data_IF_307741882443
#
_entry.id   IF_307741882443
#
_cell.length_a   1.000
_cell.length_b   1.000
_cell.length_c   1.000
_cell.angle_alpha   90.00
_cell.angle_beta   90.00
_cell.angle_gamma   90.00
#
_symmetry.space_group_name_H-M   'P 1'
#
loop_
_entity.id
_entity.type
_entity.pdbx_description
1 polymer ?
#
# COMPACT_ATOMS: atom_id res chain seq x y z
N UNK A 1 -7.89 3.35 -16.75
CA UNK A 1 -8.01 1.80 -16.28
C UNK A 1 -9.83 1.73 -15.83
N UNK A 2 -10.01 0.85 -15.49
CA UNK A 2 -11.54 0.38 -15.44
C UNK A 2 -11.35 0.31 -13.65
N UNK A 3 -12.44 0.73 -13.19
CA UNK A 3 -13.06 0.93 -11.98
C UNK A 3 -12.73 -0.51 -11.38
N UNK A 4 -13.08 -1.71 -12.09
CA UNK A 4 -12.86 -3.05 -11.67
C UNK A 4 -11.42 -3.20 -11.31
N UNK A 5 -10.83 -2.83 -12.61
CA UNK A 5 -9.45 -2.98 -12.47
C UNK A 5 -8.42 -2.59 -11.14
N UNK A 6 -8.91 -1.47 -11.28
CA UNK A 6 -8.91 -0.12 -9.95
C UNK A 6 -8.39 -0.91 -8.31
N UNK A 7 -10.01 -1.54 -8.42
CA UNK A 7 -10.52 -1.91 -7.24
C UNK A 7 -9.79 -3.39 -6.95
N UNK A 8 -9.46 -4.19 -8.16
CA UNK A 8 -8.39 -5.37 -8.03
C UNK A 8 -7.11 -5.04 -7.39
N UNK A 9 -6.55 -4.18 -8.01
CA UNK A 9 -4.97 -3.32 -7.82
C UNK A 9 -5.33 -3.04 -6.56
N UNK A 10 -5.98 -1.98 -5.91
CA UNK A 10 -6.16 -1.28 -4.88
C UNK A 10 -6.13 -2.25 -3.31
N UNK A 11 -7.14 -3.38 -3.84
CA UNK A 11 -7.43 -4.63 -2.75
C UNK A 11 -6.28 -5.48 -2.74
N UNK A 12 -5.75 -6.00 -3.96
CA UNK A 12 -4.36 -6.90 -3.80
C UNK A 12 -3.37 -6.15 -3.35
N UNK A 13 -2.98 -5.10 -3.77
CA UNK A 13 -1.76 -4.07 -2.96
C UNK A 13 -2.43 -4.04 -1.34
N UNK A 14 -3.36 -3.57 -0.74
CA UNK A 14 -3.84 -3.57 0.42
C UNK A 14 -3.44 -5.00 1.32
N UNK A 15 -3.96 -5.89 0.58
CA UNK A 15 -3.72 -7.21 0.79
C UNK A 15 -2.25 -7.67 1.17
N UNK A 16 -1.62 -7.18 0.26
CA UNK A 16 -0.07 -7.80 0.01
C UNK A 16 0.62 -6.86 1.22
N UNK A 17 0.48 -5.50 1.29
CA UNK A 17 1.48 -5.08 2.31
C UNK A 17 0.76 -5.74 3.60
N UNK A 18 -0.54 -6.44 4.28
CA UNK A 18 -0.95 -6.73 5.57
C UNK A 18 -0.10 -8.15 5.74
N UNK A 19 -0.44 -9.27 4.66
CA UNK A 19 0.44 -10.58 4.21
C UNK A 19 1.79 -10.20 4.10
N UNK A 20 2.62 -9.41 3.51
CA UNK A 20 3.99 -9.24 3.69
C UNK A 20 4.75 -8.60 4.57
N UNK A 21 4.36 -7.91 5.74
CA UNK A 21 4.34 -7.58 6.69
C UNK A 21 3.97 -8.85 7.98
N UNK A 22 2.89 -9.38 8.06
CA UNK A 22 3.03 -10.67 9.05
C UNK A 22 4.32 -11.76 8.28
N UNK A 23 4.61 -11.63 7.57
CA UNK A 23 6.02 -12.66 6.57
C UNK A 23 7.14 -11.93 7.44
N UNK A 24 7.51 -10.62 7.26
CA UNK A 24 8.25 -9.98 7.34
C UNK A 24 8.60 -10.20 8.83
N UNK A 25 7.62 -9.60 9.64
CA UNK A 25 8.00 -9.82 11.16
C UNK A 25 7.87 -10.68 12.09
N UNK A 26 7.32 -11.99 11.66
CA UNK A 26 7.34 -13.98 12.16
C UNK A 26 8.46 -13.84 12.93
N UNK A 27 7.96 -13.97 13.86
CA UNK A 27 9.15 -14.20 14.94
C UNK A 27 10.54 -13.35 15.15
N UNK A 28 10.74 -12.25 14.37
CA UNK A 28 11.78 -11.41 14.52
C UNK A 28 11.51 -10.82 16.13
N UNK A 29 10.56 -10.29 16.93
CA UNK A 29 10.31 -9.19 18.19
C UNK A 29 10.45 -8.15 17.11
N UNK A 30 9.83 -7.45 16.05
CA UNK A 30 9.69 -6.10 15.98
C UNK A 30 9.00 -5.20 16.72
N UNK A 31 9.17 -3.73 16.71
CA UNK A 31 7.68 -3.34 17.65
C UNK A 31 6.81 -3.09 17.08
N UNK A 32 5.68 -3.56 17.66
CA UNK A 32 4.47 -3.96 16.78
C UNK A 32 3.79 -2.71 15.81
N UNK A 33 4.00 -0.90 16.59
CA UNK A 33 4.08 -0.64 15.47
C UNK A 33 4.52 -0.22 14.29
N UNK A 34 5.34 -0.78 14.33
CA UNK A 34 6.31 -1.02 12.31
C UNK A 34 5.62 -2.21 12.13
N UNK A 35 4.32 -3.29 12.96
CA UNK A 35 3.68 -3.64 11.71
C UNK A 35 2.47 -3.32 11.52
N UNK A 36 1.91 -2.56 12.55
CA UNK A 36 0.18 -1.92 12.39
C UNK A 36 0.24 -0.91 11.46
N UNK A 37 1.38 -0.23 11.25
CA UNK A 37 1.06 0.56 10.08
C UNK A 37 0.98 0.04 8.42
N UNK A 38 1.24 -0.99 8.27
CA UNK A 38 0.53 -1.45 6.92
C UNK A 38 -0.24 -2.25 6.77
N UNK A 39 -1.13 -2.10 8.11
CA UNK A 39 -2.29 -2.77 8.19
C UNK A 39 -3.16 -1.79 8.43
N UNK A 40 -2.88 -0.37 9.01
CA UNK A 40 -3.59 0.73 8.78
C UNK A 40 -3.70 1.19 7.26
N UNK A 41 -2.79 1.61 6.29
CA UNK A 41 -2.83 1.79 5.51
C UNK A 41 -3.13 0.95 4.28
N UNK A 42 -2.96 -0.28 4.47
CA UNK A 42 -3.05 -1.55 3.33
C UNK A 42 -4.93 -1.65 3.84
N UNK A 43 -5.09 -1.98 5.13
CA UNK A 43 -6.74 -1.73 5.47
C UNK A 43 -7.27 -0.62 4.86
N UNK A 44 -6.83 0.26 4.84
CA UNK A 44 -7.51 1.65 4.15
C UNK A 44 -8.09 1.46 2.67
N UNK A 45 -7.14 0.99 1.91
CA UNK A 45 -6.75 0.77 0.46
C UNK A 45 -7.91 -0.26 0.42
N UNK A 46 -7.93 -1.25 1.22
CA UNK A 46 -8.50 -2.46 0.89
C UNK A 46 -10.08 -2.13 1.36
N UNK A 47 -10.40 -1.12 2.48
CA UNK A 47 -11.52 -0.49 2.56
C UNK A 47 -12.40 -0.07 1.43
N UNK A 48 -11.80 0.76 0.63
CA UNK A 48 -11.76 1.78 0.05
C UNK A 48 -12.13 1.07 -1.11
N UNK A 49 -11.22 -0.18 -2.06
CA UNK A 49 -11.54 -1.10 -2.83
C UNK A 49 -12.74 -1.83 -2.69
N UNK A 50 -13.04 -2.31 -1.61
CA UNK A 50 -14.00 -2.85 -1.54
C UNK A 50 -15.53 -1.92 -1.81
N UNK A 51 -15.84 -1.06 -0.91
CA UNK A 51 -16.65 0.35 -1.02
C UNK A 51 -17.00 0.97 -2.40
N UNK A 52 -15.92 0.98 -3.28
CA UNK A 52 -15.74 1.51 -4.70
C UNK A 52 -16.76 0.27 -5.56
N UNK A 53 -17.37 -1.13 -4.96
CA UNK A 53 -17.90 -1.57 -5.80
C UNK A 53 -19.66 -0.92 -5.98
N UNK A 54 -20.09 0.07 -5.41
CA UNK A 54 -21.07 0.82 -5.46
C UNK A 54 -20.95 2.49 -5.06
N UNK A 55 -20.21 2.99 -5.88
CA UNK A 55 -19.68 4.50 -5.98
C UNK A 55 -20.28 5.78 -5.53
N UNK A 56 -19.68 6.19 -4.74
CA UNK A 56 -20.45 7.92 -4.19
C UNK A 56 -18.89 8.67 -3.88
N UNK A 57 -19.15 9.79 -3.97
CA UNK A 57 -18.29 10.74 -3.87
C UNK A 57 -17.43 10.56 -2.53
N UNK A 58 -18.38 10.04 -1.42
CA UNK A 58 -17.37 9.78 0.16
C UNK A 58 -17.03 8.64 -0.44
N UNK A 59 -17.17 7.24 -1.14
CA UNK A 59 -16.34 6.11 -1.30
C UNK A 59 -14.89 6.35 -1.77
N UNK A 60 -15.18 7.08 -2.88
CA UNK A 60 -14.27 7.37 -3.81
C UNK A 60 -13.18 7.96 -2.62
N UNK A 61 -13.67 9.13 -2.06
CA UNK A 61 -12.28 10.30 -1.35
C UNK A 61 -12.00 9.02 -0.28
N UNK A 62 -12.21 7.78 0.45
CA UNK A 62 -11.51 7.05 1.11
C UNK A 62 -10.83 6.11 0.14
N UNK A 63 -11.42 6.16 -0.90
CA UNK A 63 -10.25 5.21 -1.63
C UNK A 63 -9.03 6.40 -2.06
N UNK A 64 -9.08 7.41 -2.34
CA UNK A 64 -8.20 8.32 -2.95
C UNK A 64 -7.16 8.17 -1.42
N UNK A 65 -8.07 8.58 -0.06
CA UNK A 65 -7.01 8.61 0.84
C UNK A 65 -6.32 6.86 1.12
N UNK A 66 -6.55 6.44 0.49
CA UNK A 66 -6.42 4.72 0.55
C UNK A 66 -5.06 4.85 0.00
N UNK A 67 -4.97 5.29 -1.53
CA UNK A 67 -3.69 5.07 -2.74
C UNK A 67 -2.73 5.93 -2.01
N UNK A 68 -3.14 7.76 -1.58
CA UNK A 68 -2.16 8.48 -0.95
C UNK A 68 -1.71 8.23 0.44
N UNK A 69 -2.31 7.60 0.99
CA UNK A 69 -1.35 7.19 2.53
C UNK A 69 -0.30 5.70 1.92
N UNK A 70 -0.50 4.81 1.35
CA UNK A 70 0.07 4.00 1.22
C UNK A 70 1.05 4.64 0.31
N UNK A 71 1.31 5.23 -0.54
CA UNK A 71 2.18 5.93 -1.56
C UNK A 71 2.97 6.25 -0.68
N UNK A 72 2.47 7.34 0.54
CA UNK A 72 3.06 8.61 1.20
C UNK A 72 4.39 7.44 2.13
N UNK A 73 3.39 6.58 2.16
CA UNK A 73 4.32 5.74 3.38
C UNK A 73 5.59 4.78 2.59
N UNK A 74 4.59 4.32 1.66
CA UNK A 74 5.89 3.21 0.67
C UNK A 74 7.05 4.30 0.02
N UNK A 75 6.77 5.85 -0.25
CA UNK A 75 7.86 6.78 -0.43
C UNK A 75 8.87 5.97 0.42
N UNK A 76 8.63 6.72 1.92
CA UNK A 76 9.28 6.89 2.64
C UNK A 76 10.17 4.88 3.18
N UNK A 77 9.46 4.35 3.03
CA UNK A 77 9.75 2.73 3.44
C UNK A 77 11.26 2.64 2.27
N UNK A 78 10.87 3.25 0.82
CA UNK A 78 11.55 2.74 -0.29
C UNK A 78 12.72 3.44 -0.17
N UNK A 79 13.00 5.22 -0.22
CA UNK A 79 13.48 5.57 0.01
C UNK A 79 14.82 5.75 1.20
N UNK A 80 14.11 4.97 2.21
CA UNK A 80 14.93 4.87 3.38
C UNK A 80 15.86 3.33 2.93
N UNK A 81 15.43 2.57 2.17
CA UNK A 81 16.19 1.00 2.40
C UNK A 81 17.37 1.80 1.05
N UNK A 82 17.12 2.23 0.18
CA UNK A 82 17.77 2.93 -0.76
C UNK A 82 18.85 3.73 -0.59
N UNK A 83 18.65 4.75 0.22
CA UNK A 83 20.02 5.24 0.18
C UNK A 83 20.49 5.31 2.07
N UNK A 84 19.95 4.52 3.00
CA UNK A 84 20.50 4.06 3.95
C UNK A 84 20.36 2.86 4.08
N UNK A 85 20.69 1.99 3.78
CA UNK A 85 20.19 0.66 3.66
C UNK A 85 20.65 -0.62 5.16
N UNK A 86 21.90 0.42 5.60
CA UNK A 86 22.82 0.34 6.99
C UNK A 86 21.93 0.05 8.12
N UNK A 87 20.91 0.88 7.99
CA UNK A 87 19.81 1.45 9.40
C UNK A 87 17.96 0.54 9.14
N UNK A 88 17.93 0.13 7.96
CA UNK A 88 16.94 -0.69 7.44
C UNK A 88 16.96 -2.47 8.23
N UNK A 89 16.13 -2.96 8.95
CA UNK A 89 15.65 -3.72 9.17
C UNK A 89 14.68 -4.55 8.33
N UNK A 90 14.95 -5.27 7.57
CA UNK A 90 14.46 -6.45 6.99
C UNK A 90 13.88 -7.88 7.06
N UNK A 91 13.68 -7.82 8.22
CA UNK A 91 13.29 -9.20 9.48
C UNK A 91 13.84 -10.03 8.82
N UNK A 92 12.17 -11.19 7.95
CA UNK A 92 12.83 -12.31 7.56
C UNK A 92 12.61 -12.34 6.22
N UNK A 93 13.25 -11.33 5.75
CA UNK A 93 13.72 -11.15 4.01
C UNK A 93 14.64 -10.47 3.60
N UNK A 94 15.41 -10.71 2.34
CA UNK A 94 16.26 -10.11 2.46
C UNK A 94 15.89 -8.56 1.56
N UNK A 95 16.76 -8.34 2.09
CA UNK A 95 17.14 -6.80 2.14
C UNK A 95 16.75 -5.61 0.78
N UNK A 96 17.90 -6.60 -0.49
CA UNK A 96 17.52 -5.78 -1.55
C UNK A 96 15.98 -6.58 -2.45
N UNK A 97 15.54 -7.95 -2.16
CA UNK A 97 14.41 -8.57 -2.88
C UNK A 97 13.42 -7.42 -1.85
N UNK A 98 13.25 -7.25 -0.67
CA UNK A 98 12.39 -6.49 0.34
C UNK A 98 12.01 -4.68 -0.56
N UNK A 99 13.26 -4.24 -0.71
CA UNK A 99 13.78 -2.98 -1.10
C UNK A 99 12.98 -2.93 -3.03
N UNK A 100 12.75 -4.24 -3.59
CA UNK A 100 12.48 -4.10 -5.20
C UNK A 100 10.93 -4.48 -5.22
N UNK A 101 10.41 -5.18 -4.03
CA UNK A 101 9.23 -5.32 -3.97
C UNK A 101 8.69 -4.11 -3.27
N UNK A 102 8.55 -3.39 -2.16
CA UNK A 102 8.30 -1.87 -2.10
C UNK A 102 8.60 -1.07 -3.01
N UNK A 103 9.21 -0.97 -3.40
CA UNK A 103 9.67 -0.04 -5.06
C UNK A 103 8.65 0.03 -6.01
N UNK A 104 8.52 -1.34 -6.09
CA UNK A 104 7.17 -1.98 -7.15
C UNK A 104 5.75 -1.36 -6.65
N UNK A 105 4.94 -1.97 -5.20
CA UNK A 105 4.64 -1.55 -4.78
C UNK A 105 4.23 0.04 -4.59
N UNK A 106 5.44 0.92 -4.48
CA UNK A 106 5.17 2.69 -4.68
C UNK A 106 4.87 2.64 -5.56
N UNK A 107 5.50 2.41 -7.17
CA UNK A 107 4.80 2.63 -8.46
C UNK A 107 3.68 2.57 -8.36
N UNK A 108 3.28 1.22 -8.35
CA UNK A 108 1.96 0.89 -8.53
C UNK A 108 0.38 1.80 -7.51
N UNK A 109 1.19 1.97 -6.36
CA UNK A 109 0.30 2.84 -5.24
C UNK A 109 0.17 3.86 -5.97
N UNK A 110 1.20 5.28 -6.82
CA UNK A 110 1.17 6.10 -7.52
C UNK A 110 -0.21 6.04 -8.59
N UNK A 111 0.03 5.20 -9.53
CA UNK A 111 -0.24 4.94 -10.63
C UNK A 111 -1.79 4.34 -10.47
N UNK A 112 -2.63 3.78 -9.15
CA UNK A 112 -3.70 3.71 -9.19
C UNK A 112 -4.06 5.38 -8.38
N UNK A 113 -3.39 5.76 -7.81
CA UNK A 113 -4.04 7.11 -7.01
C UNK A 113 -4.21 7.85 -8.54
N UNK A 114 -3.28 7.87 -9.01
CA UNK A 114 -3.74 8.57 -10.55
C UNK A 114 -4.92 8.17 -10.94
N UNK A 115 -4.92 7.17 -11.39
CA UNK A 115 -6.20 6.42 -12.19
C UNK A 115 -7.70 6.72 -11.70
N UNK A 116 -7.32 6.58 -9.84
CA UNK A 116 -8.51 7.22 -9.16
C UNK A 116 -8.95 8.07 -9.58
N UNK A 117 -7.86 9.39 -9.14
CA UNK A 117 -8.14 10.65 -9.30
C UNK A 117 -9.13 11.36 -10.64
N UNK A 118 -8.48 11.14 -11.89
CA UNK A 118 -9.18 11.28 -13.16
C UNK A 118 -10.35 10.60 -13.53
N UNK A 119 -10.64 9.14 -12.56
CA UNK A 119 -11.78 8.14 -12.72
C UNK A 119 -13.14 9.32 -12.73
N UNK A 120 -13.85 9.45 -13.95
CA UNK A 120 -15.66 10.19 -14.14
C UNK A 120 -16.51 9.58 -13.17
N UNK A 121 -16.22 8.49 -13.01
CA UNK A 121 -17.66 8.27 -11.95
C UNK A 121 -17.72 8.25 -10.65
N UNK A 122 -16.63 9.26 -10.42
CA UNK A 122 -16.72 9.55 -8.65
C UNK A 122 -17.99 11.13 -8.38
N UNK A 123 -18.09 11.69 -9.15
CA UNK A 123 -18.48 13.00 -9.23
C UNK A 123 -20.41 12.99 -9.31
#
# INVERSE_FOLDING_TARGET
MSLILLRVFGGGLGLSLMIGEVIRSWGVGRPIMFVLDDFFWGGLLLLGAILMAKPTRLRWGVFVAGWASCAGMLYGSFFGKVFDPASANAGNMELGFLTAIIGLAFFVSLIGLFFTLIWKGGE
#
